data_IF_468467800821
#
_entry.id   IF_468467800821
#
_cell.length_a   1.000
_cell.length_b   1.000
_cell.length_c   1.000
_cell.angle_alpha   90.00
_cell.angle_beta   90.00
_cell.angle_gamma   90.00
#
_symmetry.space_group_name_H-M   'P 1'
#
loop_
_entity.id
_entity.type
_entity.pdbx_description
1 polymer ?
#
# COMPACT_ATOMS: atom_id res chain seq x y z
N UNK A 1 -25.01 35.98 -65.76
CA UNK A 1 -26.12 35.77 -65.88
C UNK A 1 -26.04 35.15 -67.50
N UNK A 2 -26.72 34.37 -67.97
CA UNK A 2 -26.42 33.15 -69.39
C UNK A 2 -27.26 34.19 -70.57
N UNK A 3 -26.45 34.30 -71.73
CA UNK A 3 -27.38 34.19 -72.62
C UNK A 3 -26.83 32.83 -73.61
N UNK A 4 -28.46 32.83 -73.91
CA UNK A 4 -29.34 31.80 -74.98
C UNK A 4 -30.34 31.55 -75.49
N UNK A 5 -30.59 32.00 -76.67
CA UNK A 5 -30.65 31.22 -77.94
C UNK A 5 -31.13 32.19 -79.41
N UNK A 6 -30.75 31.46 -80.21
CA UNK A 6 -31.40 32.04 -81.24
C UNK A 6 -30.49 31.91 -82.64
N UNK A 7 -30.87 30.33 -83.16
CA UNK A 7 -29.79 29.56 -83.82
C UNK A 7 -31.09 29.15 -85.27
N UNK A 8 -31.44 30.00 -86.11
CA UNK A 8 -32.00 28.64 -87.66
C UNK A 8 -31.84 29.74 -88.71
N UNK A 9 -30.90 29.18 -90.13
CA UNK A 9 -31.55 27.92 -90.75
C UNK A 9 -31.43 28.33 -91.75
N UNK A 10 -30.67 28.31 -92.63
CA UNK A 10 -30.14 28.13 -93.75
C UNK A 10 -31.23 27.39 -94.71
N UNK A 11 -31.92 27.72 -95.60
CA UNK A 11 -32.25 26.95 -97.04
C UNK A 11 -31.76 27.71 -98.30
N UNK A 12 -30.59 27.80 -98.75
CA UNK A 12 -30.40 27.69 -100.16
C UNK A 12 -30.91 26.40 -100.48
N UNK A 13 -30.96 26.76 -101.98
CA UNK A 13 -31.10 25.60 -103.48
C UNK A 13 -31.50 26.86 -104.69
N UNK A 14 -30.45 27.37 -105.51
CA UNK A 14 -30.64 26.39 -106.79
C UNK A 14 -31.68 26.57 -107.83
N UNK A 15 -31.10 27.04 -108.65
CA UNK A 15 -30.32 26.86 -110.41
C UNK A 15 -31.77 26.45 -111.28
N UNK A 16 -31.75 26.70 -112.61
CA UNK A 16 -32.17 26.28 -113.98
C UNK A 16 -32.54 27.94 -114.08
N UNK A 17 -32.09 28.22 -115.58
CA UNK A 17 -31.10 27.69 -116.51
C UNK A 17 -32.24 27.65 -117.48
N UNK A 18 -31.94 28.79 -118.41
CA UNK A 18 -31.39 28.26 -119.47
C UNK A 18 -32.11 27.76 -120.52
N UNK A 19 -31.44 28.32 -122.17
CA UNK A 19 -32.33 28.51 -122.90
C UNK A 19 -33.73 28.68 -123.69
N UNK A 20 -33.43 29.40 -124.89
CA UNK A 20 -32.91 29.31 -125.97
C UNK A 20 -33.73 30.03 -127.01
N UNK A 21 -33.07 30.94 -128.07
CA UNK A 21 -32.40 31.03 -129.26
C UNK A 21 -33.55 30.20 -130.39
N UNK A 22 -33.52 31.36 -130.96
CA UNK A 22 -33.66 31.54 -132.67
C UNK A 22 -33.56 32.97 -132.66
N UNK A 23 -32.36 33.82 -133.59
CA UNK A 23 -31.68 32.97 -134.93
C UNK A 23 -32.15 34.10 -136.05
N UNK A 24 -31.49 35.22 -136.33
CA UNK A 24 -30.98 36.21 -137.34
C UNK A 24 -30.05 35.77 -137.26
N UNK A 25 -29.14 35.28 -138.37
CA UNK A 25 -27.91 35.08 -138.27
C UNK A 25 -26.79 36.15 -138.95
N UNK A 26 -25.75 36.54 -138.04
CA UNK A 26 -24.36 36.77 -138.94
C UNK A 26 -23.90 36.68 -140.07
N UNK A 27 -23.95 37.17 -140.58
CA UNK A 27 -22.73 37.43 -141.56
C UNK A 27 -21.92 37.09 -140.98
N UNK A 28 -21.14 35.65 -140.89
CA UNK A 28 -19.87 35.24 -140.51
C UNK A 28 -18.92 35.58 -141.80
N UNK A 29 -18.63 36.55 -141.68
CA UNK A 29 -16.74 37.14 -142.35
C UNK A 29 -16.25 35.58 -142.00
N UNK A 30 -15.51 34.98 -143.64
CA UNK A 30 -14.56 34.06 -143.80
C UNK A 30 -13.81 34.32 -142.31
N UNK A 31 -13.66 33.88 -141.71
CA UNK A 31 -12.14 34.01 -140.49
C UNK A 31 -10.70 33.72 -141.13
N UNK A 32 -10.01 35.03 -142.01
CA UNK A 32 -9.15 35.05 -142.04
C UNK A 32 -7.92 34.86 -141.06
N UNK A 33 -6.83 34.30 -141.48
CA UNK A 33 -5.73 34.41 -140.61
C UNK A 33 -5.35 35.75 -139.35
N UNK A 34 -5.95 36.92 -139.38
CA UNK A 34 -6.50 37.93 -139.12
C UNK A 34 -6.94 37.96 -138.12
N UNK A 35 -7.99 37.01 -138.17
CA UNK A 35 -9.23 36.81 -137.04
C UNK A 35 -8.95 36.39 -135.67
N UNK A 36 -8.04 35.22 -136.39
CA UNK A 36 -7.33 34.48 -135.25
C UNK A 36 -6.17 34.68 -134.26
N UNK A 37 -6.06 35.90 -134.78
CA UNK A 37 -4.30 37.03 -134.26
C UNK A 37 -5.16 38.03 -133.59
N UNK A 38 -6.12 38.13 -134.29
CA UNK A 38 -6.76 39.76 -133.12
C UNK A 38 -7.41 38.86 -132.33
N UNK A 39 -8.31 37.45 -131.83
CA UNK A 39 -8.57 36.85 -130.50
C UNK A 39 -7.48 37.02 -129.67
N UNK A 40 -6.45 36.09 -130.22
CA UNK A 40 -4.81 36.10 -129.65
C UNK A 40 -4.39 37.61 -128.59
N UNK A 41 -4.57 38.81 -129.62
CA UNK A 41 -4.24 40.17 -128.96
C UNK A 41 -5.68 40.53 -127.94
N UNK A 42 -6.58 39.97 -128.60
CA UNK A 42 -7.54 40.26 -127.57
C UNK A 42 -7.73 39.55 -126.19
N UNK A 43 -6.94 38.21 -126.08
CA UNK A 43 -6.80 37.08 -124.77
C UNK A 43 -5.76 38.08 -124.26
N UNK A 44 -4.69 38.79 -124.50
CA UNK A 44 -3.88 39.35 -124.29
C UNK A 44 -4.13 40.29 -123.39
N UNK A 45 -4.74 41.33 -123.90
CA UNK A 45 -5.32 42.33 -123.75
C UNK A 45 -6.56 42.16 -122.30
N UNK A 46 -7.13 41.38 -122.70
CA UNK A 46 -8.01 40.71 -121.83
C UNK A 46 -7.35 39.94 -120.53
N UNK A 47 -6.28 39.01 -120.56
CA UNK A 47 -5.63 38.59 -118.92
C UNK A 47 -4.72 40.22 -118.50
N UNK A 48 -4.21 41.00 -119.04
CA UNK A 48 -3.46 42.52 -118.63
C UNK A 48 -4.65 43.19 -118.15
N UNK A 49 -5.79 43.21 -118.96
CA UNK A 49 -7.14 43.78 -117.83
C UNK A 49 -7.91 43.12 -116.75
N UNK A 50 -7.79 41.79 -116.57
CA UNK A 50 -7.43 40.87 -115.26
C UNK A 50 -6.99 40.80 -114.23
N UNK A 51 -5.43 41.06 -114.89
CA UNK A 51 -4.33 41.72 -114.34
C UNK A 51 -4.52 42.99 -113.39
N UNK A 52 -4.71 43.76 -113.65
CA UNK A 52 -5.48 45.31 -113.56
C UNK A 52 -6.28 45.34 -113.02
N UNK A 53 -7.42 44.56 -113.09
CA UNK A 53 -8.82 44.49 -112.18
C UNK A 53 -8.20 43.38 -111.10
N UNK A 54 -7.34 42.69 -110.73
CA UNK A 54 -6.96 42.08 -109.57
C UNK A 54 -6.08 43.48 -108.45
N UNK A 55 -4.94 43.92 -109.53
CA UNK A 55 -4.54 44.93 -108.81
C UNK A 55 -5.27 46.13 -108.26
N UNK A 56 -6.45 46.77 -109.06
CA UNK A 56 -7.70 47.68 -108.65
C UNK A 56 -7.92 47.49 -107.17
N UNK A 57 -8.66 45.45 -107.37
CA UNK A 57 -9.28 45.54 -106.36
C UNK A 57 -8.62 45.06 -104.89
N UNK A 58 -7.23 44.72 -105.55
CA UNK A 58 -5.84 44.97 -104.17
C UNK A 58 -5.83 45.99 -103.85
N UNK A 59 -5.73 47.13 -104.24
CA UNK A 59 -5.82 48.72 -103.95
C UNK A 59 -7.55 49.00 -102.97
N UNK A 60 -8.30 48.67 -103.40
CA UNK A 60 -9.80 48.88 -103.33
C UNK A 60 -9.88 48.14 -101.76
N UNK A 61 -9.88 46.75 -101.87
CA UNK A 61 -9.41 46.38 -100.35
C UNK A 61 -8.21 47.03 -98.81
N UNK A 62 -7.11 47.42 -99.83
CA UNK A 62 -6.01 48.27 -98.77
C UNK A 62 -6.93 49.45 -98.16
N UNK A 63 -7.21 50.40 -99.67
CA UNK A 63 -8.01 51.66 -99.12
C UNK A 63 -9.10 51.08 -97.69
N UNK A 64 -9.90 50.22 -98.53
CA UNK A 64 -10.80 49.49 -96.80
C UNK A 64 -10.64 48.90 -95.67
N UNK A 65 -9.31 48.43 -95.64
CA UNK A 65 -8.42 48.07 -94.42
C UNK A 65 -8.13 49.38 -93.66
N UNK A 66 -7.42 50.41 -94.44
CA UNK A 66 -7.31 51.86 -94.07
C UNK A 66 -8.44 52.55 -93.73
N UNK A 67 -9.36 52.66 -94.62
CA UNK A 67 -10.83 53.69 -93.90
C UNK A 67 -11.47 52.83 -92.22
N UNK A 68 -11.01 51.50 -92.27
CA UNK A 68 -11.72 50.70 -90.83
C UNK A 68 -10.88 51.14 -90.10
N UNK A 69 -9.35 50.89 -90.05
CA UNK A 69 -8.38 51.44 -89.19
C UNK A 69 -8.49 52.88 -88.47
N UNK A 70 -9.06 53.72 -89.57
CA UNK A 70 -9.04 55.08 -89.05
C UNK A 70 -9.75 55.14 -88.31
N UNK A 71 -11.16 54.74 -89.19
CA UNK A 71 -12.86 54.96 -87.80
C UNK A 71 -12.24 54.28 -86.68
N UNK A 72 -11.68 52.88 -86.54
CA UNK A 72 -10.95 52.39 -85.07
C UNK A 72 -10.21 53.36 -84.37
N UNK A 73 -9.72 53.83 -84.56
CA UNK A 73 -8.60 54.75 -84.18
C UNK A 73 -9.51 56.30 -83.72
N UNK A 74 -9.99 56.99 -84.58
CA UNK A 74 -10.95 57.95 -84.44
C UNK A 74 -11.86 58.04 -83.08
N UNK A 75 -12.74 56.49 -83.35
CA UNK A 75 -13.35 56.14 -82.02
C UNK A 75 -12.55 56.39 -80.73
N UNK A 76 -11.66 55.37 -80.63
CA UNK A 76 -10.83 55.32 -80.01
C UNK A 76 -10.09 56.84 -78.94
N UNK A 77 -10.02 58.11 -80.23
CA UNK A 77 -9.58 59.16 -79.82
C UNK A 77 -11.40 59.52 -79.44
N UNK A 78 -12.14 59.77 -79.50
CA UNK A 78 -13.05 60.00 -79.03
C UNK A 78 -13.58 59.44 -77.69
N UNK A 79 -13.31 58.04 -77.44
CA UNK A 79 -13.47 57.44 -76.09
C UNK A 79 -12.39 58.51 -74.98
N UNK A 80 -11.36 58.31 -75.52
CA UNK A 80 -10.32 58.97 -74.66
C UNK A 80 -10.39 60.58 -74.81
N UNK A 81 -11.61 60.84 -75.00
CA UNK A 81 -10.89 62.76 -75.17
C UNK A 81 -12.80 62.75 -73.97
N UNK A 82 -13.37 61.54 -74.33
CA UNK A 82 -14.49 61.51 -73.50
C UNK A 82 -14.42 61.12 -72.11
N UNK A 83 -13.40 60.51 -71.72
CA UNK A 83 -12.69 59.86 -70.56
C UNK A 83 -11.98 61.10 -69.76
N UNK A 84 -11.09 61.80 -70.88
CA UNK A 84 -10.52 63.11 -70.53
C UNK A 84 -11.87 63.78 -69.83
N UNK A 85 -12.58 64.55 -70.53
CA UNK A 85 -13.48 65.51 -70.33
C UNK A 85 -14.32 64.77 -68.66
N UNK A 86 -14.38 63.84 -68.73
CA UNK A 86 -15.54 63.40 -67.42
C UNK A 86 -14.06 62.77 -66.52
N UNK A 87 -13.10 63.08 -66.61
CA UNK A 87 -11.48 63.13 -65.09
C UNK A 87 -11.86 64.75 -65.12
N UNK A 88 -11.60 65.40 -65.94
CA UNK A 88 -11.57 66.90 -65.62
C UNK A 88 -12.59 67.55 -64.65
N UNK A 89 -14.04 66.76 -64.82
CA UNK A 89 -15.33 67.23 -64.85
C UNK A 89 -15.20 66.94 -63.18
N UNK A 90 -15.11 65.82 -62.85
CA UNK A 90 -14.61 65.17 -61.86
C UNK A 90 -14.20 65.34 -60.80
N UNK A 91 -12.74 65.90 -60.72
CA UNK A 91 -11.83 66.98 -60.49
C UNK A 91 -12.33 68.07 -60.38
N UNK A 92 -13.18 68.82 -61.15
CA UNK A 92 -13.22 70.34 -60.62
C UNK A 92 -14.87 70.27 -59.70
N UNK A 93 -15.58 69.20 -59.84
CA UNK A 93 -16.64 68.84 -59.01
C UNK A 93 -15.91 68.64 -57.62
N UNK A 94 -14.51 67.88 -57.43
CA UNK A 94 -14.30 68.13 -55.70
C UNK A 94 -13.64 69.45 -55.71
N UNK A 95 -12.96 70.05 -56.57
CA UNK A 95 -12.33 71.44 -55.90
C UNK A 95 -14.00 72.57 -55.70
N UNK A 96 -14.63 72.56 -56.72
CA UNK A 96 -16.15 73.14 -56.37
C UNK A 96 -16.80 72.90 -55.18
N UNK A 97 -16.73 71.45 -54.48
CA UNK A 97 -17.04 70.85 -53.40
C UNK A 97 -16.68 71.54 -52.29
N UNK A 98 -15.41 71.40 -52.59
CA UNK A 98 -14.33 72.05 -51.64
C UNK A 98 -14.83 73.83 -50.96
N UNK A 99 -15.77 74.28 -50.50
CA UNK A 99 -15.48 75.54 -49.91
C UNK A 99 -15.26 75.89 -49.34
N UNK A 100 -14.53 77.37 -50.08
CA UNK A 100 -14.00 78.07 -49.20
C UNK A 100 -13.53 77.86 -47.79
N UNK A 101 -12.88 77.26 -46.91
CA UNK A 101 -12.15 77.04 -45.50
C UNK A 101 -11.92 77.80 -44.76
N UNK A 102 -12.99 79.04 -43.92
CA UNK A 102 -12.63 80.31 -43.43
C UNK A 102 -11.79 79.85 -42.61
N UNK A 103 -10.74 80.62 -42.07
CA UNK A 103 -9.87 80.89 -40.88
C UNK A 103 -10.32 80.35 -39.86
N UNK A 104 -11.65 80.85 -39.99
CA UNK A 104 -12.30 80.60 -38.46
C UNK A 104 -12.28 78.86 -38.29
N UNK A 105 -13.12 78.24 -39.53
CA UNK A 105 -13.51 76.94 -39.53
C UNK A 105 -12.18 76.12 -39.07
N UNK A 106 -10.99 76.35 -39.48
CA UNK A 106 -9.85 75.83 -39.42
C UNK A 106 -9.24 75.90 -38.08
N UNK A 107 -9.34 76.80 -37.38
CA UNK A 107 -8.88 77.59 -35.65
C UNK A 107 -10.14 76.62 -35.32
N UNK A 108 -11.55 76.63 -35.35
CA UNK A 108 -12.50 75.78 -34.16
C UNK A 108 -12.04 73.87 -34.90
N UNK A 109 -11.63 73.48 -36.16
CA UNK A 109 -11.01 71.93 -36.05
C UNK A 109 -9.84 72.15 -35.59
N UNK A 110 -9.12 72.45 -35.70
CA UNK A 110 -7.95 72.46 -34.78
C UNK A 110 -7.74 72.40 -33.23
N UNK A 111 -8.96 73.36 -32.26
CA UNK A 111 -8.92 73.38 -31.26
C UNK A 111 -9.81 71.84 -30.73
N UNK A 112 -10.41 71.55 -31.73
CA UNK A 112 -11.18 70.17 -31.51
C UNK A 112 -10.11 68.89 -31.45
N UNK A 113 -9.59 69.24 -32.63
CA UNK A 113 -8.23 68.08 -32.31
C UNK A 113 -7.49 68.18 -31.54
N UNK A 114 -6.84 69.51 -31.09
CA UNK A 114 -5.84 69.44 -29.87
C UNK A 114 -7.00 69.56 -28.40
N UNK A 115 -8.15 69.09 -28.03
CA UNK A 115 -9.23 68.97 -27.07
C UNK A 115 -8.86 67.30 -27.12
N UNK A 116 -9.69 66.99 -28.18
CA UNK A 116 -9.13 65.07 -28.50
C UNK A 116 -7.76 64.62 -28.40
N UNK A 117 -6.55 65.34 -28.40
CA UNK A 117 -5.21 64.39 -28.33
C UNK A 117 -5.54 64.83 -26.36
N UNK A 118 -5.31 66.44 -25.76
CA UNK A 118 -5.14 65.89 -24.42
C UNK A 118 -6.44 64.97 -24.14
N UNK A 119 -8.05 64.86 -23.83
CA UNK A 119 -8.51 63.67 -23.40
C UNK A 119 -8.04 62.40 -23.98
N UNK A 120 -7.34 61.97 -24.67
CA UNK A 120 -6.92 60.64 -24.79
C UNK A 120 -5.29 60.56 -24.64
N UNK A 121 -4.63 61.54 -24.62
CA UNK A 121 -3.06 61.87 -23.45
C UNK A 121 -3.88 61.54 -21.71
N UNK A 122 -4.85 62.34 -21.47
CA UNK A 122 -5.45 61.78 -19.81
C UNK A 122 -5.74 60.37 -19.82
N UNK A 123 -6.61 59.98 -21.43
CA UNK A 123 -6.89 58.98 -21.26
C UNK A 123 -6.00 57.35 -21.07
N UNK A 124 -4.75 57.78 -21.58
CA UNK A 124 -3.51 56.96 -21.83
C UNK A 124 -2.45 57.48 -20.25
N UNK A 125 -2.67 58.39 -19.78
CA UNK A 125 -1.79 58.53 -18.16
C UNK A 125 -3.42 57.77 -17.13
N UNK A 126 -4.63 57.80 -17.36
CA UNK A 126 -4.95 56.90 -16.85
C UNK A 126 -5.09 54.92 -16.90
N UNK A 127 -4.72 54.89 -17.97
CA UNK A 127 -4.67 53.00 -18.02
C UNK A 127 -2.93 53.49 -17.26
N UNK A 128 -1.76 54.39 -17.95
CA UNK A 128 -0.83 53.63 -17.27
C UNK A 128 -0.96 54.07 -16.03
N UNK A 129 -1.73 54.73 -14.86
CA UNK A 129 -1.85 54.57 -13.90
C UNK A 129 -2.44 53.19 -13.14
N UNK A 130 -3.53 52.99 -14.23
CA UNK A 130 -4.00 51.38 -13.57
C UNK A 130 -3.43 50.25 -13.82
N UNK A 131 -2.32 49.96 -14.93
CA UNK A 131 -1.54 49.18 -14.96
C UNK A 131 -0.26 49.25 -14.22
N UNK A 132 -0.01 50.47 -13.75
CA UNK A 132 0.73 50.52 -12.26
C UNK A 132 0.33 49.67 -11.09
N UNK A 133 -1.06 50.13 -10.82
CA UNK A 133 -1.83 49.64 -9.71
C UNK A 133 -1.58 47.76 -9.66
N UNK A 134 -1.89 47.29 -11.15
CA UNK A 134 -2.24 45.93 -11.13
C UNK A 134 -0.66 45.19 -11.15
N UNK A 135 0.40 45.83 -11.89
CA UNK A 135 1.43 45.34 -11.77
C UNK A 135 1.91 45.30 -10.04
N UNK A 136 1.59 46.28 -9.39
CA UNK A 136 1.89 45.98 -7.88
C UNK A 136 1.25 44.98 -7.17
N UNK A 137 0.02 44.90 -7.82
CA UNK A 137 -0.78 43.64 -6.83
C UNK A 137 -0.69 42.26 -8.02
N UNK A 138 0.26 41.94 -8.97
CA UNK A 138 0.76 40.88 -9.17
C UNK A 138 2.16 40.65 -8.82
N UNK A 139 2.80 42.07 -8.02
CA UNK A 139 3.96 41.42 -7.38
C UNK A 139 3.84 40.86 -6.41
N UNK A 140 3.04 41.67 -5.53
CA UNK A 140 2.35 40.65 -4.34
C UNK A 140 2.09 39.49 -4.42
N UNK A 141 1.04 39.20 -5.30
CA UNK A 141 0.99 37.86 -5.71
C UNK A 141 2.16 36.93 -5.94
N UNK A 142 2.80 37.52 -6.76
CA UNK A 142 4.15 36.59 -7.57
C UNK A 142 5.13 36.39 -5.76
N UNK A 143 5.49 37.40 -5.22
CA UNK A 143 6.18 36.94 -3.94
C UNK A 143 5.07 36.07 -2.98
N UNK A 144 4.01 35.92 -2.67
CA UNK A 144 3.34 34.86 -2.54
C UNK A 144 3.47 33.48 -2.74
N UNK A 145 3.40 33.49 -4.20
CA UNK A 145 3.44 32.18 -4.96
C UNK A 145 5.14 32.13 -4.49
N UNK A 146 5.17 32.33 -4.38
CA UNK A 146 7.26 32.17 -4.68
C UNK A 146 7.23 31.50 -3.00
N UNK A 147 6.93 32.00 -2.26
CA UNK A 147 7.08 31.70 -0.69
C UNK A 147 6.18 30.21 -0.63
N UNK A 148 5.26 30.45 -0.92
CA UNK A 148 4.22 28.83 -0.97
C UNK A 148 4.95 27.57 -2.13
N UNK A 149 5.81 28.05 -3.60
CA UNK A 149 6.88 27.24 -4.15
C UNK A 149 8.28 26.67 -3.23
N UNK A 150 8.36 27.71 -2.25
CA UNK A 150 10.24 27.54 -1.56
C UNK A 150 9.08 26.73 0.02
N UNK A 151 8.29 26.95 0.42
CA UNK A 151 7.53 26.35 1.01
C UNK A 151 7.34 24.66 0.44
N UNK A 152 6.72 24.46 -0.08
CA UNK A 152 6.53 23.03 -0.65
C UNK A 152 7.49 21.96 -0.93
N UNK A 153 8.57 22.90 -1.72
CA UNK A 153 9.95 22.43 -2.21
C UNK A 153 10.99 22.01 -1.09
N UNK A 154 10.41 22.97 0.07
CA UNK A 154 12.21 22.31 0.35
C UNK A 154 11.14 22.62 2.28
N UNK A 155 10.29 23.69 2.46
CA UNK A 155 9.80 23.86 4.05
C UNK A 155 9.30 22.54 4.53
N UNK A 156 8.68 22.13 3.52
CA UNK A 156 7.14 20.67 3.64
C UNK A 156 8.26 19.42 4.26
N UNK A 157 9.46 19.24 4.07
CA UNK A 157 10.54 17.93 4.34
C UNK A 157 11.25 18.53 5.75
N UNK A 158 11.24 20.09 6.08
CA UNK A 158 11.90 20.55 6.64
C UNK A 158 11.08 19.74 8.19
N UNK A 159 9.72 20.40 8.08
CA UNK A 159 8.62 20.18 8.83
C UNK A 159 8.35 18.96 8.96
N UNK A 160 8.15 17.89 8.09
CA UNK A 160 8.22 16.45 8.37
C UNK A 160 9.37 15.97 8.74
N UNK A 161 10.47 15.89 8.65
CA UNK A 161 11.92 15.80 8.92
C UNK A 161 12.03 15.73 10.96
N UNK A 162 11.46 17.31 11.16
CA UNK A 162 11.18 17.80 12.22
C UNK A 162 9.71 16.73 13.35
N UNK A 163 9.26 16.21 12.49
CA UNK A 163 7.86 15.48 13.02
C UNK A 163 8.10 14.54 12.98
N UNK A 164 8.88 13.78 12.57
CA UNK A 164 9.24 12.14 12.73
C UNK A 164 10.35 12.23 13.43
N UNK A 165 11.41 13.18 13.82
CA UNK A 165 12.10 13.07 15.00
C UNK A 165 11.68 12.70 15.98
N UNK A 166 10.49 14.36 16.43
CA UNK A 166 9.78 14.12 17.59
C UNK A 166 9.11 13.05 17.80
N UNK A 167 8.16 12.29 16.92
CA UNK A 167 7.79 11.03 17.19
C UNK A 167 8.50 9.90 17.60
N UNK A 168 10.08 9.69 16.45
CA UNK A 168 10.89 8.89 17.27
C UNK A 168 11.15 9.57 18.42
N UNK A 169 11.54 10.67 19.13
CA UNK A 169 11.67 11.11 20.66
C UNK A 169 10.84 10.67 21.36
N UNK A 170 9.66 10.71 20.39
CA UNK A 170 8.62 10.08 22.27
C UNK A 170 8.59 8.53 22.14
N UNK A 171 8.67 7.55 20.82
CA UNK A 171 8.95 6.07 20.98
C UNK A 171 10.77 6.27 22.27
N UNK A 172 11.41 6.92 21.75
CA UNK A 172 12.35 6.16 22.30
C UNK A 172 12.34 6.51 23.85
N UNK A 173 11.50 7.89 24.52
CA UNK A 173 10.87 8.23 25.64
C UNK A 173 10.17 6.89 26.42
N UNK A 174 8.68 6.26 25.46
CA UNK A 174 7.85 5.36 25.89
C UNK A 174 8.84 4.20 25.96
N UNK A 175 9.86 3.43 25.21
CA UNK A 175 10.22 2.35 25.68
C UNK A 175 11.41 2.16 26.68
N UNK A 176 12.09 4.14 27.28
CA UNK A 176 12.62 4.05 28.17
C UNK A 176 11.87 3.93 29.49
N UNK A 177 10.90 4.42 29.06
CA UNK A 177 9.50 4.38 30.73
C UNK A 177 9.16 2.69 30.83
N UNK A 178 9.03 1.86 29.74
CA UNK A 178 8.48 0.46 30.37
C UNK A 178 9.58 0.42 30.57
N UNK A 179 11.20 0.24 30.19
CA UNK A 179 12.32 -0.22 30.97
C UNK A 179 12.31 0.05 32.26
N UNK A 180 12.19 1.16 32.52
CA UNK A 180 12.60 1.68 33.91
C UNK A 180 11.50 1.05 34.93
N UNK A 181 9.67 1.18 33.81
CA UNK A 181 9.26 0.38 34.56
C UNK A 181 9.26 -1.19 35.02
N UNK A 182 9.63 -1.92 33.80
CA UNK A 182 10.29 -3.21 34.22
C UNK A 182 11.38 -3.84 35.16
N UNK A 183 12.10 -2.66 35.10
CA UNK A 183 13.13 -2.63 36.40
C UNK A 183 13.08 -2.40 37.17
N UNK A 184 11.89 -1.23 37.68
CA UNK A 184 11.81 -0.72 39.08
C UNK A 184 10.62 -2.07 40.12
N UNK A 185 10.06 -3.03 38.54
CA UNK A 185 8.83 -3.91 38.87
C UNK A 185 9.78 -5.19 39.76
N UNK A 186 11.46 -5.41 38.38
CA UNK A 186 11.91 -6.91 39.20
C UNK A 186 12.87 -6.10 40.16
N UNK A 187 12.86 -4.99 40.80
CA UNK A 187 13.98 -4.52 41.59
C UNK A 187 12.97 -4.56 43.00
N UNK A 188 11.79 -4.35 43.13
CA UNK A 188 10.88 -4.16 43.78
C UNK A 188 10.48 -5.87 44.17
N UNK A 189 10.08 -6.94 43.41
CA UNK A 189 10.21 -8.33 43.61
C UNK A 189 11.15 -8.80 44.12
N UNK A 190 12.47 -8.66 43.54
CA UNK A 190 13.93 -9.28 44.33
C UNK A 190 14.24 -8.62 45.69
N UNK A 191 13.47 -7.41 46.33
CA UNK A 191 13.22 -7.03 47.33
C UNK A 191 12.57 -7.60 48.54
N UNK A 192 11.38 -7.69 47.42
CA UNK A 192 9.96 -8.11 48.40
C UNK A 192 10.79 -10.04 49.34
N UNK A 193 11.19 -10.91 48.07
CA UNK A 193 11.80 -11.98 48.06
C UNK A 193 12.70 -11.97 49.33
N UNK A 194 13.68 -10.74 49.44
CA UNK A 194 14.76 -10.82 49.87
C UNK A 194 13.95 -10.34 51.67
N UNK A 195 13.32 -9.69 51.64
CA UNK A 195 12.81 -9.54 52.78
C UNK A 195 11.96 -10.97 53.24
N UNK A 196 11.18 -11.38 52.47
CA UNK A 196 10.24 -12.69 53.02
C UNK A 196 11.42 -13.46 53.58
N UNK A 197 12.91 -13.58 52.66
CA UNK A 197 13.89 -14.96 52.87
C UNK A 197 13.59 -14.61 54.49
N UNK A 198 14.21 -13.28 54.46
CA UNK A 198 14.69 -12.58 55.66
C UNK A 198 13.47 -12.77 57.11
N UNK A 199 12.16 -12.53 56.75
CA UNK A 199 11.15 -12.49 57.66
C UNK A 199 11.25 -14.28 58.07
N UNK A 200 11.47 -14.87 57.25
CA UNK A 200 11.27 -16.71 57.16
C UNK A 200 11.95 -16.76 58.59
N UNK A 201 13.63 -16.89 57.91
CA UNK A 201 14.28 -17.14 58.97
C UNK A 201 14.63 -16.48 60.40
N UNK A 202 14.02 -15.12 60.53
CA UNK A 202 13.94 -14.52 61.34
C UNK A 202 12.59 -15.14 62.39
N UNK A 203 12.04 -16.03 61.69
CA UNK A 203 10.37 -16.45 62.58
C UNK A 203 11.13 -17.99 62.87
N UNK A 204 11.80 -18.68 61.71
CA UNK A 204 12.23 -19.72 62.24
C UNK A 204 13.29 -19.66 63.68
N UNK A 205 14.47 -18.93 63.45
CA UNK A 205 15.07 -18.51 64.45
C UNK A 205 14.74 -18.27 66.07
N UNK A 206 13.41 -17.47 65.57
CA UNK A 206 12.21 -17.65 66.74
C UNK A 206 11.50 -18.51 67.24
N UNK A 207 11.06 -19.65 66.17
CA UNK A 207 10.53 -21.26 66.41
C UNK A 207 11.31 -21.81 67.78
N UNK A 208 12.88 -21.58 67.03
CA UNK A 208 14.11 -22.29 67.87
C UNK A 208 14.25 -21.86 69.21
N UNK A 209 14.29 -20.64 69.39
CA UNK A 209 14.18 -19.77 70.57
C UNK A 209 13.74 -20.38 71.75
N UNK A 210 11.99 -20.12 71.16
CA UNK A 210 10.99 -20.90 72.04
C UNK A 210 10.97 -22.14 72.22
N UNK A 211 11.24 -22.89 71.42
CA UNK A 211 11.69 -24.45 71.88
C UNK A 211 12.67 -25.05 72.30
N UNK A 212 14.09 -24.01 72.37
CA UNK A 212 15.17 -24.39 73.56
C UNK A 212 14.62 -23.77 74.41
N UNK A 213 13.35 -22.66 74.80
CA UNK A 213 13.18 -22.04 76.00
C UNK A 213 11.99 -22.80 76.74
N UNK A 214 11.01 -23.69 75.90
CA UNK A 214 10.10 -24.74 76.40
C UNK A 214 11.12 -25.71 76.72
N UNK A 215 11.93 -26.50 76.09
CA UNK A 215 12.88 -27.73 76.62
C UNK A 215 13.46 -27.18 77.68
N UNK A 216 13.65 -25.98 78.05
CA UNK A 216 14.81 -25.76 79.06
C UNK A 216 13.78 -25.40 80.59
N UNK A 217 12.28 -25.21 80.32
CA UNK A 217 11.03 -25.57 81.12
C UNK A 217 10.64 -26.84 81.75
N UNK A 218 11.06 -27.63 80.81
CA UNK A 218 10.24 -29.04 81.25
C UNK A 218 11.57 -29.65 82.27
N UNK A 219 10.84 -30.62 82.55
CA UNK A 219 11.45 -31.56 84.01
C UNK A 219 12.36 -32.35 82.74
N UNK A 220 13.59 -33.12 83.52
CA UNK A 220 14.42 -33.97 83.17
C UNK A 220 13.91 -35.05 82.09
N UNK A 221 13.05 -35.70 82.72
CA UNK A 221 12.18 -37.13 82.43
C UNK A 221 11.47 -36.94 81.32
N UNK A 222 10.71 -35.35 80.73
CA UNK A 222 9.71 -35.31 79.74
C UNK A 222 11.06 -34.64 78.95
N UNK A 223 11.83 -34.29 79.04
CA UNK A 223 13.15 -33.33 78.07
C UNK A 223 13.73 -35.07 77.17
N UNK A 224 13.82 -35.72 78.34
CA UNK A 224 14.39 -37.51 77.88
C UNK A 224 13.38 -37.57 76.83
N UNK A 225 11.92 -38.12 77.25
CA UNK A 225 11.08 -38.72 76.46
C UNK A 225 11.18 -37.76 75.11
N UNK A 226 11.19 -36.79 74.77
CA UNK A 226 11.18 -35.75 73.76
C UNK A 226 12.46 -36.14 72.40
N UNK A 227 13.69 -36.20 73.15
CA UNK A 227 14.62 -36.18 72.30
C UNK A 227 14.40 -37.73 72.19
N UNK A 228 14.17 -38.71 72.70
CA UNK A 228 13.88 -40.38 72.68
C UNK A 228 13.07 -40.36 71.54
N UNK A 229 11.50 -39.62 71.07
CA UNK A 229 10.61 -39.62 70.18
C UNK A 229 11.25 -39.10 68.93
N UNK A 230 12.01 -38.00 68.92
CA UNK A 230 12.66 -37.62 67.61
C UNK A 230 13.89 -38.17 67.25
N UNK A 231 14.66 -39.54 68.12
CA UNK A 231 15.27 -40.33 67.86
C UNK A 231 14.85 -41.29 66.88
N UNK A 232 13.54 -41.68 67.72
CA UNK A 232 12.83 -43.04 67.30
C UNK A 232 12.20 -41.99 66.08
N UNK A 233 11.62 -41.76 65.61
CA UNK A 233 10.85 -40.79 64.60
C UNK A 233 12.19 -40.83 63.25
N UNK A 234 13.26 -40.14 63.60
CA UNK A 234 14.14 -40.22 62.66
C UNK A 234 14.34 -41.78 62.32
N UNK A 235 14.96 -42.74 62.91
CA UNK A 235 14.63 -44.30 62.85
C UNK A 235 13.74 -44.61 62.07
N UNK A 236 12.67 -44.63 62.15
CA UNK A 236 11.36 -44.91 61.59
C UNK A 236 11.39 -44.46 60.44
N UNK A 237 11.98 -43.13 60.06
CA UNK A 237 11.84 -42.82 58.59
C UNK A 237 12.82 -43.18 57.89
N UNK A 238 14.42 -43.69 58.24
CA UNK A 238 14.98 -44.47 57.82
C UNK A 238 14.63 -45.78 57.53
N UNK A 239 13.94 -46.47 58.63
CA UNK A 239 13.26 -48.45 58.66
C UNK A 239 12.38 -47.85 57.06
N UNK A 240 11.63 -46.92 56.72
CA UNK A 240 10.59 -46.92 56.22
C UNK A 240 10.98 -46.63 55.11
N UNK A 241 12.23 -46.09 54.86
CA UNK A 241 13.11 -45.71 53.37
C UNK A 241 13.75 -47.12 52.96
N UNK A 242 14.16 -47.83 53.71
CA UNK A 242 14.68 -48.91 53.81
C UNK A 242 13.92 -49.98 53.75
N UNK A 243 12.32 -50.10 53.98
CA UNK A 243 11.42 -51.17 53.44
C UNK A 243 11.00 -50.56 52.08
N UNK A 244 10.74 -49.21 51.88
CA UNK A 244 10.09 -49.00 50.53
C UNK A 244 11.42 -49.75 49.74
N UNK A 245 12.56 -49.26 49.39
CA UNK A 245 13.97 -49.61 48.94
C UNK A 245 13.79 -51.73 48.87
N UNK A 246 13.45 -51.71 49.77
CA UNK A 246 13.25 -53.53 49.21
C UNK A 246 12.13 -53.88 48.82
N UNK A 247 11.26 -53.41 49.26
CA UNK A 247 10.03 -53.91 48.04
C UNK A 247 9.62 -53.42 46.71
N UNK A 248 10.60 -52.33 46.40
CA UNK A 248 10.89 -52.36 45.10
C UNK A 248 11.78 -53.26 44.67
N UNK A 249 12.47 -53.58 44.95
CA UNK A 249 13.19 -55.00 44.73
C UNK A 249 12.87 -56.25 44.55
N UNK A 250 11.80 -56.36 45.44
CA UNK A 250 10.90 -57.68 45.68
C UNK A 250 10.26 -57.52 44.47
N UNK A 251 9.37 -56.30 44.25
CA UNK A 251 8.42 -56.52 43.12
C UNK A 251 8.73 -56.43 41.86
N UNK A 252 10.70 -56.43 41.52
CA UNK A 252 11.08 -56.26 40.52
C UNK A 252 11.27 -57.78 40.23
N UNK A 253 11.87 -58.48 41.45
CA UNK A 253 12.40 -59.91 41.51
C UNK A 253 11.33 -60.71 41.26
N UNK A 254 9.73 -60.37 41.66
CA UNK A 254 8.66 -60.91 41.14
C UNK A 254 8.21 -61.02 39.97
N UNK A 255 8.26 -59.94 39.53
CA UNK A 255 7.98 -59.09 38.00
C UNK A 255 9.12 -60.30 37.14
N UNK A 256 10.44 -60.35 36.97
CA UNK A 256 11.39 -61.14 36.60
C UNK A 256 11.01 -62.44 37.05
N UNK A 257 10.53 -63.13 37.52
CA UNK A 257 9.95 -64.42 37.88
C UNK A 257 8.75 -64.65 36.98
N UNK A 258 7.86 -63.77 36.95
CA UNK A 258 6.70 -63.90 35.61
C UNK A 258 6.81 -63.90 34.81
N UNK A 259 7.77 -62.93 34.81
CA UNK A 259 8.12 -63.49 32.88
C UNK A 259 8.97 -64.67 32.74
N UNK A 260 10.33 -64.90 33.45
CA UNK A 260 11.12 -66.56 33.76
C UNK A 260 9.84 -67.32 33.21
N UNK A 261 8.45 -67.11 34.04
CA UNK A 261 7.71 -68.19 34.29
C UNK A 261 6.63 -68.30 32.90
N UNK A 262 6.55 -67.09 32.51
CA UNK A 262 5.97 -66.80 30.95
C UNK A 262 6.69 -67.59 29.97
N UNK A 263 7.55 -67.48 30.13
CA UNK A 263 8.63 -68.27 28.85
C UNK A 263 8.72 -69.64 29.11
N UNK A 264 8.81 -70.21 30.55
CA UNK A 264 8.96 -71.46 30.34
C UNK A 264 7.36 -72.09 29.84
N UNK A 265 6.53 -71.31 30.02
CA UNK A 265 5.53 -71.91 29.91
C UNK A 265 5.09 -72.05 28.15
N UNK A 266 5.58 -70.38 27.85
CA UNK A 266 5.69 -70.71 26.18
C UNK A 266 6.70 -71.69 25.58
N UNK A 267 8.01 -71.93 26.07
CA UNK A 267 8.62 -73.08 25.70
C UNK A 267 8.30 -74.35 25.52
N UNK A 268 7.41 -74.99 27.17
CA UNK A 268 6.69 -76.06 26.87
C UNK A 268 5.48 -75.91 26.20
N UNK A 269 4.71 -74.75 25.63
CA UNK A 269 3.82 -74.82 24.84
C UNK A 269 4.30 -75.35 23.51
N UNK A 270 5.60 -74.68 23.46
CA UNK A 270 6.49 -75.27 22.06
C UNK A 270 6.71 -76.35 21.59
N UNK A 271 6.80 -77.19 23.19
CA UNK A 271 7.44 -78.39 22.87
C UNK A 271 6.49 -79.31 22.63
N UNK A 272 5.28 -79.00 23.59
CA UNK A 272 3.60 -79.63 23.33
C UNK A 272 3.36 -79.51 22.38
N UNK A 273 3.79 -78.62 20.98
CA UNK A 273 2.84 -78.13 19.74
C UNK A 273 3.91 -79.37 18.74
N UNK A 274 5.31 -79.20 19.08
CA UNK A 274 6.07 -80.02 18.62
C UNK A 274 5.77 -81.34 18.34
N UNK A 275 6.01 -81.71 20.04
CA UNK A 275 5.21 -83.43 19.90
C UNK A 275 3.76 -83.41 19.55
N UNK A 276 3.13 -82.75 19.47
CA UNK A 276 1.85 -82.70 18.78
C UNK A 276 1.86 -83.08 17.37
N UNK A 277 2.77 -82.30 16.90
CA UNK A 277 2.48 -82.05 15.38
C UNK A 277 3.59 -83.80 15.24
N UNK A 278 4.35 -83.79 15.75
CA UNK A 278 4.89 -85.41 15.80
C UNK A 278 3.88 -86.65 15.48
N UNK A 279 2.75 -86.50 16.76
CA UNK A 279 2.04 -87.58 16.95
C UNK A 279 1.18 -87.47 15.64
N UNK A 280 0.92 -86.22 15.35
CA UNK A 280 -0.23 -86.14 13.93
C UNK A 280 0.32 -86.54 12.88
N UNK A 281 1.19 -86.51 12.68
CA UNK A 281 2.04 -86.84 11.52
C UNK A 281 1.98 -88.54 11.33
N UNK A 282 2.07 -88.60 12.40
CA UNK A 282 2.33 -90.35 12.65
C UNK A 282 0.86 -90.71 12.57
N UNK A 283 0.14 -90.18 13.13
CA UNK A 283 -1.78 -90.95 12.42
C UNK A 283 -2.10 -90.32 11.20
N UNK A 284 -1.71 -89.50 10.92
CA UNK A 284 -1.96 -89.07 9.09
C UNK A 284 -1.24 -89.87 8.33
N UNK A 285 -0.27 -90.46 8.52
CA UNK A 285 0.70 -91.74 7.48
C UNK A 285 0.26 -93.15 8.01
N UNK A 286 -1.20 -93.06 9.14
CA UNK A 286 -1.83 -94.19 9.22
C UNK A 286 -3.59 -94.46 8.77
N UNK A 287 -3.97 -94.37 7.93
CA UNK A 287 -5.10 -94.24 6.93
C UNK A 287 -5.87 -95.25 7.69
N UNK A 288 -6.99 -94.28 8.12
CA UNK A 288 -8.79 -95.49 8.60
C UNK A 288 -9.50 -94.30 9.60
N UNK A 289 -9.42 -93.72 9.62
CA UNK A 289 -10.66 -92.87 10.58
C UNK A 289 -11.57 -91.57 9.97
N UNK A 290 -12.45 -92.33 9.00
CA UNK A 290 -13.89 -91.03 9.08
C UNK A 290 -15.06 -91.36 10.18
N UNK A 291 -14.48 -91.06 11.54
CA UNK A 291 -15.07 -90.82 12.57
C UNK A 291 -14.88 -89.70 13.47
N UNK A 292 -15.97 -88.61 12.61
CA UNK A 292 -15.71 -87.46 13.75
C UNK A 292 -15.72 -87.66 14.64
N UNK A 293 -14.39 -86.80 15.40
CA UNK A 293 -13.81 -87.04 16.80
C UNK A 293 -14.59 -86.91 17.42
N UNK A 294 -14.69 -87.11 18.89
CA UNK A 294 -15.93 -87.75 19.64
C UNK A 294 -15.80 -86.36 20.72
N UNK A 295 -14.83 -85.38 20.40
CA UNK A 295 -14.34 -83.88 21.01
C UNK A 295 -15.00 -82.73 20.53
N UNK A 296 -15.28 -82.64 19.23
CA UNK A 296 -16.45 -81.37 18.95
C UNK A 296 -17.61 -81.51 19.27
N UNK A 297 -18.11 -82.43 19.85
CA UNK A 297 -19.81 -82.31 20.36
C UNK A 297 -19.66 -82.05 21.87
N UNK A 298 -19.01 -82.07 22.65
CA UNK A 298 -18.65 -81.49 24.27
C UNK A 298 -18.66 -80.02 24.42
N UNK A 299 -18.05 -79.35 23.16
CA UNK A 299 -17.85 -78.01 23.14
C UNK A 299 -18.61 -77.10 22.83
N UNK A 300 -20.10 -77.79 22.09
CA UNK A 300 -20.99 -76.81 21.57
C UNK A 300 -21.89 -76.94 22.78
N UNK A 301 -22.12 -77.58 24.27
CA UNK A 301 -22.71 -77.70 25.19
C UNK A 301 -22.22 -76.81 26.55
N UNK A 302 -21.34 -75.70 26.26
CA UNK A 302 -20.40 -74.84 26.97
C UNK A 302 -20.69 -73.53 26.67
N UNK A 303 -22.23 -73.06 25.69
CA UNK A 303 -22.48 -71.37 25.50
C UNK A 303 -23.26 -71.07 27.25
N UNK A 304 -22.54 -69.75 27.53
CA UNK A 304 -22.93 -69.27 28.96
C UNK A 304 -24.22 -68.77 28.85
N UNK A 305 -25.30 -69.29 29.44
CA UNK A 305 -26.61 -68.99 30.24
C UNK A 305 -26.66 -67.06 30.62
N UNK A 306 -27.66 -66.82 29.55
CA UNK A 306 -28.18 -65.36 29.77
C UNK A 306 -28.79 -64.87 31.09
N UNK A 307 -28.19 -64.09 31.48
CA UNK A 307 -28.15 -63.51 32.94
C UNK A 307 -30.17 -64.05 33.41
N UNK A 308 -30.82 -64.00 32.86
CA UNK A 308 -32.45 -63.76 33.22
C UNK A 308 -33.49 -65.06 33.81
N UNK A 309 -32.14 -66.49 34.06
CA UNK A 309 -32.54 -67.63 34.63
C UNK A 309 -32.51 -68.18 35.90
N UNK A 310 -31.41 -67.50 36.70
CA UNK A 310 -31.02 -67.33 38.16
C UNK A 310 -31.64 -67.07 38.80
N UNK A 311 -32.49 -65.79 38.57
CA UNK A 311 -33.35 -65.30 39.90
C UNK A 311 -34.47 -65.97 40.61
N UNK A 312 -34.98 -67.33 39.81
CA UNK A 312 -36.50 -67.48 40.01
C UNK A 312 -36.44 -68.94 40.59
N UNK A 313 -34.96 -69.44 41.01
CA UNK A 313 -34.79 -70.54 41.59
C UNK A 313 -34.21 -71.28 43.21
N UNK A 314 -33.75 -69.69 43.47
CA UNK A 314 -33.02 -69.33 44.81
C UNK A 314 -34.12 -69.65 46.24
N UNK A 315 -35.33 -68.83 45.92
CA UNK A 315 -36.74 -68.39 46.94
C UNK A 315 -36.87 -69.83 47.10
N UNK A 316 -36.96 -71.56 47.27
CA UNK A 316 -38.05 -72.34 48.09
C UNK A 316 -36.50 -73.69 48.10
N UNK A 317 -35.32 -73.91 49.02
CA UNK A 317 -35.23 -74.76 49.76
C UNK A 317 -33.55 -74.53 50.45
N UNK A 318 -34.41 -74.56 52.01
CA UNK A 318 -33.14 -74.28 53.31
C UNK A 318 -32.64 -75.69 52.83
N UNK A 319 -31.04 -75.85 52.82
CA UNK A 319 -30.65 -77.08 53.74
C UNK A 319 -29.35 -76.90 53.83
N UNK A 320 -28.47 -76.55 54.94
CA UNK A 320 -27.67 -75.95 55.38
C UNK A 320 -26.15 -76.53 55.09
N UNK A 321 -25.11 -76.33 54.41
CA UNK A 321 -23.64 -76.99 54.75
C UNK A 321 -23.09 -75.67 55.27
N UNK A 322 -22.23 -75.98 56.06
CA UNK A 322 -21.51 -74.33 57.09
C UNK A 322 -20.60 -74.11 56.42
N UNK A 323 -20.25 -72.84 55.58
CA UNK A 323 -19.26 -72.34 55.67
C UNK A 323 -17.93 -72.13 55.84
N UNK A 324 -17.18 -72.52 54.91
CA UNK A 324 -15.43 -72.75 55.53
C UNK A 324 -15.29 -71.58 56.65
N UNK A 325 -14.08 -71.80 57.30
CA UNK A 325 -13.75 -71.16 58.22
C UNK A 325 -13.01 -69.89 57.66
N UNK A 326 -12.27 -69.58 56.00
CA UNK A 326 -11.79 -68.85 55.38
C UNK A 326 -12.66 -68.25 54.81
N UNK A 327 -13.96 -68.36 54.09
CA UNK A 327 -14.77 -67.72 53.53
C UNK A 327 -15.40 -67.28 54.45
N UNK A 328 -16.04 -67.20 55.54
CA UNK A 328 -16.19 -66.56 57.32
C UNK A 328 -14.76 -65.42 57.62
N UNK A 329 -13.91 -65.83 57.63
CA UNK A 329 -12.68 -64.69 57.45
C UNK A 329 -12.23 -63.72 56.57
N UNK A 330 -12.97 -63.90 55.07
CA UNK A 330 -12.71 -63.05 53.95
C UNK A 330 -14.24 -62.14 54.15
N UNK A 331 -15.16 -62.65 54.07
CA UNK A 331 -16.27 -62.07 54.76
C UNK A 331 -16.24 -60.96 55.31
N UNK A 332 -16.07 -61.46 56.73
CA UNK A 332 -15.49 -60.12 57.45
C UNK A 332 -14.40 -58.99 57.36
N UNK A 333 -13.47 -59.46 56.69
CA UNK A 333 -12.51 -58.43 56.39
C UNK A 333 -12.82 -57.59 55.07
N UNK A 334 -13.54 -58.07 54.01
CA UNK A 334 -14.17 -57.00 53.27
C UNK A 334 -15.32 -56.50 54.33
N UNK A 335 -16.68 -56.95 54.74
CA UNK A 335 -17.06 -55.80 55.64
C UNK A 335 -16.40 -54.61 56.61
N UNK A 336 -15.32 -54.74 56.93
CA UNK A 336 -14.30 -54.13 57.99
C UNK A 336 -13.71 -53.21 57.11
N UNK A 337 -13.42 -53.20 55.82
CA UNK A 337 -12.68 -51.86 54.94
C UNK A 337 -13.94 -51.35 54.49
N UNK A 338 -15.03 -51.78 53.97
CA UNK A 338 -16.58 -50.73 53.84
C UNK A 338 -16.29 -50.49 54.55
N UNK A 339 -16.60 -50.61 56.01
CA UNK A 339 -16.96 -50.18 57.01
C UNK A 339 -15.74 -48.49 57.68
N UNK A 340 -14.73 -48.88 57.01
CA UNK A 340 -13.39 -47.93 57.42
C UNK A 340 -13.68 -46.74 56.46
N UNK A 341 -14.61 -46.81 54.98
CA UNK A 341 -14.45 -45.62 54.05
C UNK A 341 -16.31 -44.70 53.91
N UNK A 342 -16.48 -45.05 55.17
CA UNK A 342 -18.05 -44.55 55.87
C UNK A 342 -17.85 -43.64 56.76
N UNK A 343 -16.66 -43.51 57.15
CA UNK A 343 -16.42 -42.51 58.60
C UNK A 343 -15.34 -41.60 58.20
N UNK A 344 -14.99 -40.56 57.42
CA UNK A 344 -14.51 -39.63 57.28
C UNK A 344 -14.73 -38.59 55.91
N UNK A 345 -15.80 -37.86 56.72
CA UNK A 345 -15.73 -36.78 55.22
C UNK A 345 -15.53 -35.94 56.70
N UNK A 346 -13.65 -35.14 56.47
CA UNK A 346 -13.51 -33.74 56.43
C UNK A 346 -12.19 -33.55 55.49
N UNK A 347 -11.90 -32.46 55.23
CA UNK A 347 -10.55 -31.98 54.08
C UNK A 347 -10.33 -32.62 53.00
N UNK A 348 -10.52 -32.24 51.85
CA UNK A 348 -9.61 -31.98 50.29
C UNK A 348 -9.46 -30.90 50.19
N UNK A 349 -8.37 -30.36 50.42
CA UNK A 349 -7.82 -28.89 49.14
C UNK A 349 -7.29 -29.47 48.25
N UNK A 350 -7.25 -29.15 47.29
CA UNK A 350 -6.33 -29.51 46.19
C UNK A 350 -5.16 -28.95 45.93
N UNK A 351 -4.02 -30.23 45.69
CA UNK A 351 -2.63 -29.82 45.12
C UNK A 351 -2.66 -30.78 43.85
N UNK A 352 -1.88 -30.24 42.63
CA UNK A 352 -1.89 -30.97 41.62
C UNK A 352 -0.53 -31.10 41.60
N UNK A 353 -0.13 -32.52 41.14
CA UNK A 353 1.64 -32.36 41.13
C UNK A 353 1.61 -33.00 39.11
N UNK A 354 2.00 -32.00 39.09
CA UNK A 354 2.19 -31.92 37.54
C UNK A 354 3.71 -32.58 37.15
N UNK A 355 4.28 -33.93 36.57
CA UNK A 355 5.46 -34.35 35.73
C UNK A 355 6.14 -33.83 35.08
N UNK A 356 6.66 -32.45 35.20
CA UNK A 356 7.51 -31.94 34.23
C UNK A 356 9.37 -33.11 34.22
N UNK A 357 8.90 -33.34 32.89
CA UNK A 357 10.63 -33.85 32.02
C UNK A 357 11.58 -32.99 31.84
N UNK A 358 12.26 -33.53 32.74
CA UNK A 358 13.62 -33.26 32.41
C UNK A 358 14.57 -33.27 31.17
N UNK A 359 14.69 -32.10 30.30
CA UNK A 359 15.22 -32.06 29.10
C UNK A 359 15.61 -30.72 28.55
N UNK A 360 16.79 -29.84 29.09
CA UNK A 360 16.98 -28.92 28.47
C UNK A 360 18.41 -28.22 29.02
N UNK A 361 19.23 -29.66 28.95
CA UNK A 361 21.16 -29.22 29.30
C UNK A 361 21.28 -28.81 27.57
N UNK A 362 21.15 -27.42 27.58
CA UNK A 362 22.38 -26.73 26.67
C UNK A 362 22.38 -25.85 26.31
N UNK A 363 21.34 -24.59 26.51
CA UNK A 363 21.46 -22.70 26.29
C UNK A 363 22.09 -22.07 26.88
N UNK A 364 22.80 -22.53 28.34
CA UNK A 364 23.55 -21.21 29.01
C UNK A 364 25.23 -21.29 29.09
N UNK A 365 25.55 -22.39 28.12
CA UNK A 365 26.80 -21.96 27.52
C UNK A 365 27.97 -20.79 26.66
N UNK A 366 26.93 -20.56 26.44
CA UNK A 366 27.35 -19.29 25.22
C UNK A 366 27.52 -17.56 26.12
N UNK A 367 27.66 -17.38 27.70
CA UNK A 367 27.48 -16.27 28.16
C UNK A 367 28.48 -16.22 28.67
N UNK A 368 30.21 -16.85 28.54
CA UNK A 368 31.15 -16.68 29.08
C UNK A 368 31.98 -15.41 27.92
N UNK A 369 31.98 -14.47 28.35
CA UNK A 369 32.96 -13.49 27.42
C UNK A 369 33.84 -13.89 27.46
N UNK A 370 34.12 -14.34 25.66
CA UNK A 370 35.76 -13.87 24.98
C UNK A 370 36.49 -12.92 26.01
N UNK A 371 37.25 -13.50 26.26
CA UNK A 371 38.73 -12.79 27.04
C UNK A 371 39.39 -11.57 26.30
N UNK A 372 38.78 -11.09 25.89
CA UNK A 372 39.02 -9.54 25.43
C UNK A 372 40.51 -9.27 26.01
N UNK A 373 41.35 -9.39 25.42
CA UNK A 373 43.16 -9.41 25.91
C UNK A 373 43.08 -7.99 26.34
N UNK A 374 43.34 -7.59 27.64
CA UNK A 374 43.04 -6.28 28.72
C UNK A 374 44.35 -5.52 27.76
N UNK A 375 45.56 -6.41 27.43
CA UNK A 375 46.64 -5.89 26.96
C UNK A 375 46.11 -4.84 26.19
N UNK A 376 45.48 -5.09 25.05
CA UNK A 376 45.51 -3.92 23.99
C UNK A 376 44.75 -2.60 24.56
N UNK A 377 44.78 -2.72 25.76
CA UNK A 377 44.09 -1.16 26.45
C UNK A 377 45.32 -0.24 26.90
N UNK A 378 46.81 -1.39 27.43
CA UNK A 378 47.35 -0.51 27.97
C UNK A 378 48.93 -0.30 26.81
N UNK A 379 48.25 -0.26 24.85
CA UNK A 379 48.84 -0.01 23.79
C UNK A 379 48.11 1.34 23.26
N UNK A 380 47.27 2.09 23.85
CA UNK A 380 47.17 2.94 24.00
C UNK A 380 48.37 3.94 24.51
N UNK A 381 48.82 4.70 23.59
CA UNK A 381 49.36 5.78 23.94
C UNK A 381 48.95 7.38 25.02
N UNK A 382 49.51 8.15 25.25
CA UNK A 382 49.31 9.68 26.13
C UNK A 382 47.97 9.85 24.74
N UNK A 383 46.55 9.64 25.47
CA UNK A 383 45.36 10.05 25.13
C UNK A 383 45.42 11.92 25.10
N UNK A 384 45.46 12.54 23.41
CA UNK A 384 45.72 13.62 23.72
C UNK A 384 44.69 14.33 23.89
N UNK A 385 44.36 14.90 24.36
CA UNK A 385 43.08 16.02 24.91
C UNK A 385 42.68 16.74 23.73
N UNK A 386 42.33 16.32 23.31
CA UNK A 386 41.60 17.11 22.01
C UNK A 386 40.85 18.38 22.85
N UNK A 387 41.71 19.74 22.85
CA UNK A 387 40.79 20.52 23.60
C UNK A 387 39.61 21.55 22.94
N UNK A 388 38.32 20.73 22.49
CA UNK A 388 37.14 21.57 21.87
C UNK A 388 36.82 22.96 22.44
N UNK A 389 37.02 23.42 22.35
CA UNK A 389 36.51 25.30 22.04
C UNK A 389 35.63 25.31 21.33
N UNK A 390 33.90 25.67 22.43
CA UNK A 390 32.66 26.14 21.72
C UNK A 390 33.05 27.39 21.55
N UNK A 391 32.86 28.39 20.44
CA UNK A 391 32.46 29.54 20.33
C UNK A 391 31.09 29.92 19.91
N UNK A 392 30.55 30.03 21.11
CA UNK A 392 29.07 30.86 21.09
C UNK A 392 28.79 32.22 20.49
N UNK A 393 28.20 32.50 19.24
CA UNK A 393 27.49 33.45 19.18
C UNK A 393 26.58 34.04 20.09
N UNK A 394 26.26 35.03 20.73
CA UNK A 394 25.40 35.72 21.46
C UNK A 394 23.88 36.40 20.66
N UNK A 395 22.98 35.50 20.81
CA UNK A 395 21.44 35.82 20.17
C UNK A 395 20.89 36.89 21.37
N UNK A 396 20.27 37.98 20.44
CA UNK A 396 19.24 39.03 21.79
C UNK A 396 18.19 38.40 22.73
N UNK A 397 18.18 38.53 23.53
CA UNK A 397 17.06 37.93 24.42
C UNK A 397 15.84 38.78 23.97
N UNK A 398 14.99 38.33 23.61
CA UNK A 398 13.48 39.51 23.06
C UNK A 398 13.31 39.51 24.99
N UNK A 399 13.12 40.97 25.57
CA UNK A 399 12.47 41.33 25.93
C UNK A 399 10.81 41.14 26.02
N UNK A 400 10.62 40.30 27.20
CA UNK A 400 8.90 40.01 27.38
C UNK A 400 8.06 41.19 27.28
N UNK A 401 6.83 41.72 26.39
CA UNK A 401 6.14 42.10 26.51
C UNK A 401 5.45 42.53 27.45
N UNK A 402 5.58 43.64 28.00
CA UNK A 402 4.42 44.53 28.70
C UNK A 402 3.09 43.83 28.74
N UNK A 403 2.63 42.98 30.10
CA UNK A 403 1.40 42.53 29.64
C UNK A 403 0.34 44.31 29.84
N UNK A 404 -0.86 43.75 28.90
CA UNK A 404 -1.80 44.81 29.13
C UNK A 404 -2.71 44.47 30.50
N UNK A 405 -3.01 45.77 30.73
CA UNK A 405 -3.92 46.13 31.79
C UNK A 405 -5.20 44.76 31.73
N UNK A 406 -5.35 44.24 30.56
CA UNK A 406 -6.64 43.51 30.38
C UNK A 406 -5.94 42.25 31.11
N UNK A 407 -4.83 41.38 31.00
CA UNK A 407 -4.35 40.17 31.09
C UNK A 407 -3.76 39.90 32.59
N UNK A 408 -3.64 41.60 33.59
CA UNK A 408 -3.11 41.39 34.91
C UNK A 408 -4.67 41.53 35.44
N UNK A 409 -5.63 41.67 35.20
CA UNK A 409 -7.17 41.61 35.74
C UNK A 409 -7.30 40.11 35.20
N UNK A 410 -7.40 39.37 33.95
CA UNK A 410 -7.27 37.95 34.29
C UNK A 410 -6.28 36.98 35.24
N UNK A 411 -4.91 37.78 35.71
CA UNK A 411 -4.26 36.71 36.65
C UNK A 411 -4.58 37.02 37.55
N UNK A 412 -5.37 37.70 38.12
CA UNK A 412 -6.05 38.13 39.58
C UNK A 412 -7.28 37.19 39.79
N UNK A 413 -8.05 36.50 38.60
CA UNK A 413 -9.30 35.65 38.66
C UNK A 413 -8.89 34.32 38.54
N UNK A 414 -7.38 33.77 38.47
CA UNK A 414 -6.56 32.55 38.21
C UNK A 414 -5.03 32.65 38.77
N UNK A 415 -4.94 32.78 40.22
CA UNK A 415 -3.07 32.81 40.55
C UNK A 415 -2.64 31.75 39.83
N UNK A 416 -1.56 31.88 38.73
CA UNK A 416 -1.03 30.19 38.80
C UNK A 416 -0.36 30.46 39.97
N UNK A 417 -0.26 29.56 41.03
CA UNK A 417 0.02 29.32 41.83
C UNK A 417 0.34 27.60 41.48
N UNK A 418 1.78 27.12 41.08
CA UNK A 418 2.40 26.18 40.92
C UNK A 418 3.08 26.04 42.40
N UNK A 419 2.75 24.64 42.83
CA UNK A 419 3.53 24.20 43.86
C UNK A 419 4.43 24.25 44.20
N UNK A 420 5.00 25.04 43.36
CA UNK A 420 6.85 25.56 43.17
C UNK A 420 7.30 27.13 42.85
N UNK A 421 7.26 27.63 43.48
CA UNK A 421 7.82 29.18 43.41
C UNK A 421 8.99 29.40 43.25
N UNK A 422 9.15 30.37 42.22
CA UNK A 422 10.97 30.65 41.84
C UNK A 422 11.71 31.03 43.13
N UNK A 423 11.35 31.43 44.12
CA UNK A 423 11.97 31.89 45.53
C UNK A 423 11.95 30.43 46.34
N UNK A 424 11.43 28.72 45.82
CA UNK A 424 11.67 28.04 46.86
C UNK A 424 13.13 26.99 45.44
N UNK A 425 12.91 27.60 44.18
CA UNK A 425 13.66 26.71 43.74
C UNK A 425 15.44 27.57 43.73
N UNK A 426 15.52 29.06 44.38
CA UNK A 426 16.21 29.32 44.77
C UNK A 426 16.42 28.86 45.90
N UNK A 427 17.73 27.89 46.62
CA UNK A 427 18.01 27.70 47.90
C UNK A 427 18.52 28.66 48.94
N UNK A 428 18.54 29.06 50.04
CA UNK A 428 18.66 30.41 50.63
C UNK A 428 20.33 31.09 50.35
N UNK A 429 19.77 31.99 49.86
CA UNK A 429 20.86 32.61 49.76
C UNK A 429 21.58 33.40 51.10
N UNK A 430 22.28 32.60 51.39
CA UNK A 430 23.27 33.49 52.49
C UNK A 430 23.28 34.55 52.16
N UNK A 431 22.83 35.36 53.07
CA UNK A 431 22.63 37.06 53.42
C UNK A 431 23.97 37.30 54.01
N UNK A 432 25.10 37.26 53.06
CA UNK A 432 26.54 38.03 53.64
C UNK A 432 26.19 39.52 52.90
N UNK A 433 26.33 40.46 54.02
CA UNK A 433 26.64 41.54 54.13
C UNK A 433 25.07 42.71 53.79
#
# INVERSE_FOLDING_TARGET
MAGKKGKKGKKGKKKGGKKGKKGGKSKEIQMTAQEAILAYQVNVVEKKLEDVSYEIRGWEERIKRNLERNEKLKHEQELLLKHLLKTNRDASNITDAESIKTREDVTKEMMLKWQRQREREKDIDLIKKEILLKNSEVEKVQKEVHYWKTFRDSGQHKLQMQIKLLEQELQDIDSSFLDMEAHLSREKQLTIEELEKMTEEALLQQQDKASQKAMAQMDKYDRQEVLDNDWLKREVGLHRAEVSGIQQVVELLERENLELMSELFECSVEDLKVSRSFYLTQIADSENLEQSGILEMDLSEVSPLSEEFIEEQVNKSVSTRPKSAIQKAVEDKVLSILARQSSSEEEENKEEEDMGSDSESGVYANYYFEEEDFDDYLKLGPLELKLLSITGQPKPIHRTKTLTEEEMEAKQFRPDEWPVTTAMLHGPLMTNT
#
